data_IF_697001816837
#
_entry.id   IF_697001816837
#
_cell.length_a   1.000
_cell.length_b   1.000
_cell.length_c   1.000
_cell.angle_alpha   90.00
_cell.angle_beta   90.00
_cell.angle_gamma   90.00
#
_symmetry.space_group_name_H-M   'P 1'
#
loop_
_entity.id
_entity.type
_entity.pdbx_description
1 polymer ?
#
# COMPACT_ATOMS: atom_id res chain seq x y z
N UNK A 1 -0.78 29.09 26.32
CA UNK A 1 -0.97 27.69 25.70
C UNK A 1 -2.14 27.48 24.93
N UNK A 2 -1.82 27.54 23.25
CA UNK A 2 -3.13 26.73 22.73
C UNK A 2 -3.00 25.32 22.94
N UNK A 3 -4.37 24.63 23.11
CA UNK A 3 -4.31 23.21 23.25
C UNK A 3 -4.79 22.69 21.77
N UNK A 4 -3.65 22.16 21.57
CA UNK A 4 -4.41 21.18 20.19
C UNK A 4 -5.28 20.40 20.53
N UNK A 5 -6.31 20.24 19.58
CA UNK A 5 -6.74 18.96 19.80
C UNK A 5 -7.11 18.05 18.99
N UNK A 6 -6.93 16.25 19.55
CA UNK A 6 -6.37 15.25 18.29
C UNK A 6 -7.02 15.50 17.97
N UNK A 7 -6.77 15.20 16.42
CA UNK A 7 -8.00 14.54 15.80
C UNK A 7 -7.29 13.16 14.74
N UNK A 8 -7.95 12.26 13.82
CA UNK A 8 -7.25 11.68 13.04
C UNK A 8 -7.91 12.20 11.71
N UNK A 9 -6.54 11.96 11.06
CA UNK A 9 -6.93 12.49 9.05
C UNK A 9 -7.62 11.44 8.36
N UNK A 10 -8.68 12.74 7.65
CA UNK A 10 -9.80 11.58 6.93
C UNK A 10 -8.71 10.77 5.86
N UNK A 11 -9.91 9.48 5.95
CA UNK A 11 -10.01 7.94 5.28
C UNK A 11 -8.35 7.71 6.24
N UNK A 12 -8.11 7.82 7.47
CA UNK A 12 -7.37 6.66 7.96
C UNK A 12 -7.96 6.53 9.51
N UNK A 13 -7.80 5.10 9.59
CA UNK A 13 -8.66 4.34 10.76
C UNK A 13 -7.37 3.89 12.17
N UNK A 14 -7.85 4.58 13.01
CA UNK A 14 -7.30 4.18 14.48
C UNK A 14 -8.47 3.20 15.12
N UNK A 15 -8.02 1.98 15.36
CA UNK A 15 -8.79 0.70 16.00
C UNK A 15 -7.83 0.31 17.33
N UNK A 16 -9.12 0.77 18.03
CA UNK A 16 -8.99 -0.03 19.35
C UNK A 16 -8.77 -1.53 19.44
N UNK A 17 -7.89 -2.50 20.43
CA UNK A 17 -7.33 -3.30 20.72
C UNK A 17 -8.28 -4.37 20.46
N UNK A 18 -9.56 -4.10 20.68
CA UNK A 18 -10.34 -5.72 20.53
C UNK A 18 -10.37 -5.62 19.13
N UNK A 19 -10.64 -4.64 18.37
CA UNK A 19 -10.96 -4.47 16.87
C UNK A 19 -9.68 -4.40 16.23
N UNK A 20 -8.76 -4.39 16.49
CA UNK A 20 -7.39 -4.47 15.91
C UNK A 20 -7.21 -5.99 15.72
N UNK A 21 -7.44 -6.96 16.99
CA UNK A 21 -7.05 -7.98 17.07
C UNK A 21 -7.76 -8.93 15.88
N UNK A 22 -9.54 -8.31 15.99
CA UNK A 22 -10.24 -9.30 15.11
C UNK A 22 -9.25 -8.91 13.31
N UNK A 23 -8.96 -7.27 13.12
CA UNK A 23 -8.47 -7.33 11.66
C UNK A 23 -7.77 -8.23 11.65
N UNK A 24 -6.45 -8.07 12.67
CA UNK A 24 -5.39 -9.13 12.43
C UNK A 24 -6.04 -10.79 12.15
N UNK A 25 -6.65 -10.92 12.78
CA UNK A 25 -7.05 -12.33 12.62
C UNK A 25 -7.61 -12.98 10.99
N UNK A 26 -8.41 -11.70 10.94
CA UNK A 26 -9.09 -12.00 9.45
C UNK A 26 -8.34 -11.53 8.56
N UNK A 27 -6.91 -10.66 8.85
CA UNK A 27 -5.90 -10.47 7.46
C UNK A 27 -5.20 -11.71 7.80
N UNK A 28 -4.80 -12.56 8.73
CA UNK A 28 -4.02 -14.12 8.58
C UNK A 28 -4.73 -14.77 8.08
N UNK A 29 -5.51 -15.27 7.81
CA UNK A 29 -7.00 -16.16 7.25
C UNK A 29 -6.38 -15.62 5.94
N UNK A 30 -6.30 -14.55 5.66
CA UNK A 30 -6.19 -14.25 4.15
C UNK A 30 -5.16 -14.79 3.42
N UNK A 31 -3.58 -13.64 4.50
CA UNK A 31 -2.76 -14.58 4.40
C UNK A 31 -2.61 -16.10 4.03
N UNK A 32 -2.57 -16.88 5.03
CA UNK A 32 -3.03 -18.30 4.75
C UNK A 32 -3.41 -18.89 4.25
N UNK A 33 -4.84 -18.90 3.37
CA UNK A 33 -5.70 -18.67 2.14
C UNK A 33 -4.69 -18.76 1.09
N UNK A 34 -4.05 -17.62 0.90
CA UNK A 34 -3.07 -17.32 -0.49
C UNK A 34 -2.15 -17.71 -0.55
N UNK A 35 -1.18 -18.59 0.85
CA UNK A 35 -0.12 -19.41 1.00
C UNK A 35 -0.82 -20.51 0.27
N UNK A 36 -1.58 -21.38 0.67
CA UNK A 36 -2.41 -22.54 0.46
C UNK A 36 -2.22 -22.68 -1.15
N UNK A 37 -2.75 -21.60 -2.19
CA UNK A 37 -2.86 -21.70 -3.55
C UNK A 37 -1.17 -20.96 -3.80
N UNK A 38 -0.27 -21.28 -3.14
CA UNK A 38 1.15 -21.06 -3.64
C UNK A 38 1.85 -19.80 -3.93
N UNK A 39 0.73 -19.09 -3.39
CA UNK A 39 1.49 -16.97 -3.16
C UNK A 39 2.03 -17.33 -2.40
N UNK A 40 3.17 -16.18 -3.17
CA UNK A 40 4.41 -15.87 -1.90
C UNK A 40 4.58 -14.70 -1.29
N UNK A 41 4.65 -13.98 -0.33
CA UNK A 41 4.85 -12.97 0.31
C UNK A 41 5.87 -12.17 -0.29
N UNK A 42 5.37 -11.16 -0.48
CA UNK A 42 6.13 -9.23 -1.37
C UNK A 42 5.76 -8.53 -0.77
N UNK A 43 6.85 -7.29 0.05
CA UNK A 43 6.08 -6.14 0.13
C UNK A 43 7.20 -5.07 -0.61
N UNK A 44 6.76 -4.10 -0.77
CA UNK A 44 7.42 -2.65 -1.56
C UNK A 44 7.40 -1.64 -0.79
N UNK A 45 9.01 -0.73 -0.82
CA UNK A 45 8.27 0.51 -0.03
C UNK A 45 7.31 1.37 -0.11
N UNK A 46 6.90 1.93 0.89
CA UNK A 46 5.51 2.35 0.69
C UNK A 46 5.75 3.87 0.55
N UNK A 47 7.14 4.56 0.04
CA UNK A 47 7.52 5.60 -0.68
C UNK A 47 8.18 5.41 -1.32
N UNK A 48 7.68 5.76 -2.52
CA UNK A 48 8.53 5.95 -3.99
C UNK A 48 8.84 7.13 -4.65
N UNK A 49 9.58 6.66 -5.51
CA UNK A 49 10.08 7.97 -6.59
C UNK A 49 8.75 8.47 -7.18
N UNK A 50 8.50 9.90 -7.14
CA UNK A 50 6.94 10.40 -7.80
C UNK A 50 7.15 10.28 -9.07
N UNK A 51 8.44 10.42 -9.60
CA UNK A 51 8.22 10.12 -11.26
C UNK A 51 7.96 8.53 -11.22
N UNK A 52 8.27 7.55 -11.00
CA UNK A 52 8.07 6.20 -10.95
C UNK A 52 6.58 6.04 -11.00
N UNK A 53 6.41 6.11 -9.61
CA UNK A 53 4.64 6.08 -9.74
C UNK A 53 3.74 7.07 -10.83
N UNK A 54 3.98 7.89 -11.17
CA UNK A 54 3.32 8.94 -12.16
C UNK A 54 3.94 8.69 -13.70
N UNK A 55 4.98 7.49 -13.85
CA UNK A 55 5.06 7.32 -15.25
C UNK A 55 4.21 7.13 -16.40
N UNK A 56 2.94 6.45 -15.82
CA UNK A 56 1.93 6.32 -16.67
C UNK A 56 0.33 7.19 -16.07
N UNK A 57 0.21 7.47 -15.32
CA UNK A 57 -0.29 8.35 -14.37
C UNK A 57 -1.08 9.46 -15.76
N UNK A 58 -2.57 9.72 -16.07
CA UNK A 58 -3.01 10.40 -16.32
C UNK A 58 -3.58 11.63 -15.24
N UNK A 59 -3.88 12.91 -14.98
CA UNK A 59 -4.51 14.08 -14.25
C UNK A 59 -5.02 13.49 -13.13
N UNK A 60 -5.51 12.85 -13.22
CA UNK A 60 -6.67 12.04 -12.28
C UNK A 60 -5.70 11.51 -11.05
N UNK A 61 -5.00 10.34 -11.52
CA UNK A 61 -4.01 10.27 -10.17
C UNK A 61 -3.29 10.65 -9.38
N UNK A 62 -2.68 11.99 -10.47
CA UNK A 62 -1.57 12.74 -9.71
C UNK A 62 -2.58 13.05 -8.37
N UNK A 63 -3.75 13.52 -8.85
CA UNK A 63 -4.44 14.50 -8.00
C UNK A 63 -5.26 13.29 -6.28
N UNK A 64 -4.67 12.08 -6.10
CA UNK A 64 -5.10 11.00 -5.37
C UNK A 64 -3.74 10.74 -4.74
N UNK A 65 -2.53 11.24 -4.93
CA UNK A 65 -1.43 10.61 -4.53
C UNK A 65 -0.80 11.40 -3.82
N UNK A 66 -0.53 10.99 -2.51
CA UNK A 66 0.21 12.03 -1.57
C UNK A 66 1.50 12.25 -1.80
N UNK A 67 2.29 13.01 -2.46
CA UNK A 67 3.49 13.71 -2.68
C UNK A 67 4.27 14.72 -2.15
N UNK A 68 4.99 14.80 -1.75
CA UNK A 68 6.27 15.52 -1.20
C UNK A 68 7.79 15.40 -1.22
N UNK A 69 8.36 16.39 -0.79
CA UNK A 69 9.67 16.86 -1.29
C UNK A 69 10.62 16.94 0.55
N UNK A 70 11.78 15.79 0.08
CA UNK A 70 12.79 15.95 0.59
C UNK A 70 13.75 16.37 0.66
N UNK A 71 14.74 17.27 0.97
CA UNK A 71 15.89 17.64 0.17
C UNK A 71 15.80 17.56 -1.03
N UNK A 72 16.50 17.20 -1.96
CA UNK A 72 16.17 17.26 -3.21
C UNK A 72 15.70 16.05 -4.19
N UNK A 73 14.57 15.20 -3.15
CA UNK A 73 13.94 14.06 -3.86
C UNK A 73 12.57 14.38 -4.11
N UNK A 74 11.97 14.15 -4.67
CA UNK A 74 10.69 14.51 -5.07
C UNK A 74 9.94 12.54 -4.84
N UNK A 75 9.28 12.74 -3.75
CA UNK A 75 8.67 11.62 -3.58
C UNK A 75 6.89 11.12 -3.16
N UNK A 76 6.81 10.36 -3.75
CA UNK A 76 5.00 9.84 -3.27
C UNK A 76 4.64 8.71 -2.32
N UNK A 77 3.78 9.00 -1.81
CA UNK A 77 3.07 7.85 -1.40
C UNK A 77 2.49 6.89 -2.73
N UNK A 78 3.30 5.60 -2.14
CA UNK A 78 1.91 4.32 -3.01
C UNK A 78 0.80 4.24 -3.03
N UNK A 79 -0.17 4.57 -3.84
CA UNK A 79 -1.37 4.67 -3.97
C UNK A 79 -1.96 3.41 -4.53
N UNK A 80 -1.33 2.28 -5.46
CA UNK A 80 -1.97 0.63 -5.18
C UNK A 80 -0.56 0.11 -5.37
N UNK A 81 0.11 -1.45 -6.16
CA UNK A 81 0.88 -2.48 -5.66
C UNK A 81 1.37 -2.24 -7.30
N UNK A 82 0.83 -2.12 -7.99
CA UNK A 82 0.75 -2.75 -9.41
C UNK A 82 2.42 -1.60 -10.00
N UNK A 83 2.95 -0.60 -9.90
CA UNK A 83 3.70 0.08 -10.44
C UNK A 83 4.55 -0.49 -9.23
N UNK A 84 4.95 -0.01 -8.21
CA UNK A 84 6.31 -0.70 -6.95
C UNK A 84 6.58 -2.17 -7.58
N UNK A 85 5.30 -2.77 -7.85
CA UNK A 85 5.07 -4.49 -8.12
C UNK A 85 6.42 -4.54 -9.74
N UNK A 86 5.98 -3.84 -10.91
CA UNK A 86 6.33 -3.65 -11.53
C UNK A 86 7.83 -3.72 -11.65
N UNK A 87 8.19 -1.86 -10.76
CA UNK A 87 9.46 -1.73 -10.82
C UNK A 87 10.34 -2.96 -9.82
N UNK A 88 9.78 -3.19 -8.79
CA UNK A 88 10.22 -4.99 -8.37
C UNK A 88 11.06 -5.64 -9.44
N UNK A 89 10.17 -6.13 -9.92
CA UNK A 89 10.23 -7.07 -11.09
C UNK A 89 11.26 -6.92 -12.78
N UNK A 90 11.41 -5.67 -12.87
CA UNK A 90 12.73 -5.07 -13.47
C UNK A 90 13.59 -4.26 -12.85
N UNK A 91 13.58 -4.09 -11.63
CA UNK A 91 15.43 -4.42 -11.16
C UNK A 91 15.71 -5.93 -10.08
N UNK A 92 14.97 -6.86 -10.27
CA UNK A 92 15.41 -7.74 -10.14
C UNK A 92 15.41 -8.79 -11.06
N UNK A 93 16.79 -9.25 -11.39
CA UNK A 93 16.41 -10.44 -13.21
C UNK A 93 16.04 -11.61 -12.37
N UNK A 94 16.25 -12.05 -10.71
CA UNK A 94 16.12 -13.40 -10.54
C UNK A 94 14.35 -13.60 -10.45
N UNK A 95 13.71 -12.29 -10.06
CA UNK A 95 12.28 -12.14 -9.93
C UNK A 95 11.28 -12.63 -11.21
N UNK A 96 11.89 -12.93 -12.46
CA UNK A 96 11.66 -13.32 -14.12
C UNK A 96 11.36 -14.78 -13.82
N UNK A 97 12.53 -15.53 -13.12
CA UNK A 97 12.25 -16.51 -12.79
C UNK A 97 11.57 -17.30 -11.52
N UNK A 98 11.04 -16.51 -11.00
CA UNK A 98 10.14 -16.73 -9.68
C UNK A 98 8.95 -17.52 -10.01
N UNK A 99 8.99 -19.04 -9.78
CA UNK A 99 7.41 -20.24 -9.84
C UNK A 99 6.48 -19.59 -9.57
N UNK A 100 6.00 -18.63 -8.50
CA UNK A 100 4.96 -18.72 -7.69
C UNK A 100 4.43 -16.48 -8.25
N UNK A 101 3.21 -17.10 -8.11
CA UNK A 101 2.47 -15.31 -8.16
C UNK A 101 3.20 -15.02 -6.69
N UNK A 102 3.28 -13.77 -6.77
CA UNK A 102 3.34 -13.14 -5.03
C UNK A 102 2.11 -11.88 -5.25
N UNK A 103 1.92 -12.07 -3.45
CA UNK A 103 1.07 -11.42 -2.76
C UNK A 103 1.77 -10.19 -2.34
N UNK A 104 0.68 -9.05 -2.66
CA UNK A 104 0.99 -7.91 -1.92
C UNK A 104 0.75 -7.96 -0.48
N UNK A 105 1.47 -7.52 0.85
CA UNK A 105 0.73 -7.47 2.24
C UNK A 105 -0.38 -7.30 2.30
N UNK A 106 -1.01 -8.24 3.00
CA UNK A 106 -3.03 -8.18 2.96
C UNK A 106 -3.36 -7.05 3.39
N UNK A 107 -2.78 -6.07 4.10
CA UNK A 107 -2.70 -4.91 4.76
C UNK A 107 -3.21 -3.85 3.48
N UNK A 108 -2.39 -3.86 2.59
CA UNK A 108 -2.23 -2.93 1.36
C UNK A 108 -3.42 -4.07 0.33
N UNK A 109 -3.82 -5.02 0.04
CA UNK A 109 -4.92 -5.50 -0.68
C UNK A 109 -6.10 -5.14 -0.03
N UNK A 110 -6.30 -4.90 1.18
CA UNK A 110 -7.34 -4.57 1.91
C UNK A 110 -7.69 -3.03 1.86
N UNK A 111 -6.75 -2.25 1.27
CA UNK A 111 -6.93 -0.88 1.41
C UNK A 111 -7.95 -0.21 0.31
N UNK A 112 -7.94 -0.79 -0.58
CA UNK A 112 -8.76 0.22 -1.51
C UNK A 112 -9.82 -0.62 -1.33
N UNK A 113 -10.47 -1.60 -0.23
CA UNK A 113 -11.95 -1.99 -0.15
C UNK A 113 -12.21 -0.75 1.04
N UNK A 114 -11.44 -0.62 1.98
CA UNK A 114 -11.65 0.36 3.21
C UNK A 114 -11.75 2.01 2.46
N UNK A 115 -10.82 2.18 1.62
CA UNK A 115 -10.67 3.10 1.34
C UNK A 115 -12.49 4.12 0.19
N UNK A 116 -12.63 3.03 -0.35
CA UNK A 116 -13.74 3.04 -1.15
C UNK A 116 -14.93 3.56 -0.26
N UNK A 117 -14.98 3.14 1.46
CA UNK A 117 -15.76 2.90 2.18
C UNK A 117 -15.88 4.51 2.60
N UNK A 118 -14.16 5.17 2.84
CA UNK A 118 -14.14 6.14 3.99
C UNK A 118 -14.80 7.23 2.80
N UNK A 119 -14.89 7.25 1.01
CA UNK A 119 -15.52 8.46 0.53
C UNK A 119 -16.96 8.16 0.57
N UNK A 120 -17.73 7.70 0.93
CA UNK A 120 -19.33 8.18 1.02
C UNK A 120 -19.73 7.86 2.28
#
# INVERSE_FOLDING_TARGET
MEIIKPRTLSGFMELLPSKQIRFEKMTEILRQTYASYGFAPLDTPVIEDAQILLAKGGGETEKQIYRFTKGDSDLALRFDLTVPLAKYVALQPAAHSLPFPVLPPTETALFPLLWRRALR
#
